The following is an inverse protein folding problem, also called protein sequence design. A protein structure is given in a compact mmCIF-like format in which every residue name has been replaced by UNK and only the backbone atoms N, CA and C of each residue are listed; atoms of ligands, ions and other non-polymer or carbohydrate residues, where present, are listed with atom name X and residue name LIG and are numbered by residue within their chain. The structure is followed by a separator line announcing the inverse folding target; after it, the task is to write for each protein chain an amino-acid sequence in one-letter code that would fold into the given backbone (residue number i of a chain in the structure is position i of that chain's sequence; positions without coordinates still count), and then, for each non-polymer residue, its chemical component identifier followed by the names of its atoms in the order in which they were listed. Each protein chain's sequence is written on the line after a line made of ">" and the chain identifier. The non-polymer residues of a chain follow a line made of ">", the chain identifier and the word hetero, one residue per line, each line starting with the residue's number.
data_IF_150947114799
#
_entry.id   IF_150947114799
#
_cell.length_a   1.000
_cell.length_b   1.000
_cell.length_c   1.000
_cell.angle_alpha   90.00
_cell.angle_beta   90.00
_cell.angle_gamma   90.00
#
_symmetry.space_group_name_H-M   'P 1'
#
loop_
_entity.id
_entity.type
_entity.pdbx_description
1 polymer ?
#
# COMPACT_ATOMS: atom_id res chain seq x y z
N UNK A 1 -2.65 -7.72 16.16
CA UNK A 1 -2.77 -9.24 16.75
C UNK A 1 -2.59 -9.16 17.63
N UNK A 2 -2.27 -8.89 19.11
CA UNK A 2 -2.50 -8.85 20.31
C UNK A 2 -3.94 -8.26 20.82
N UNK A 3 -4.30 -7.24 20.60
CA UNK A 3 -5.27 -6.40 20.09
C UNK A 3 -6.84 -7.38 19.67
N UNK A 4 -6.11 -7.82 18.33
CA UNK A 4 -7.48 -8.83 17.95
C UNK A 4 -7.87 -10.30 18.65
N UNK A 5 -6.34 -11.09 19.36
CA UNK A 5 -6.43 -11.81 20.09
C UNK A 5 -7.42 -11.26 21.54
N UNK A 6 -6.96 -10.22 22.58
CA UNK A 6 -8.12 -9.63 23.25
C UNK A 6 -9.32 -9.85 22.82
N UNK A 7 -9.48 -9.32 21.72
CA UNK A 7 -11.08 -9.42 21.32
C UNK A 7 -11.85 -10.25 20.93
N UNK A 8 -11.13 -11.47 20.74
CA UNK A 8 -11.60 -12.75 20.47
C UNK A 8 -12.00 -13.43 21.75
N UNK A 9 -10.54 -13.25 22.96
CA UNK A 9 -11.21 -13.63 24.44
C UNK A 9 -12.53 -12.93 25.39
N UNK A 10 -12.55 -11.95 24.83
CA UNK A 10 -13.68 -11.24 25.51
C UNK A 10 -15.19 -12.08 24.42
N UNK A 11 -15.03 -11.91 23.11
CA UNK A 11 -16.14 -12.54 22.54
C UNK A 11 -16.40 -14.18 23.42
N UNK A 12 -15.36 -14.68 23.44
CA UNK A 12 -15.59 -16.44 23.85
C UNK A 12 -15.84 -15.97 25.16
N UNK A 13 -15.60 -15.52 25.70
CA UNK A 13 -15.55 -14.94 27.54
C UNK A 13 -17.75 -14.62 27.69
N UNK A 14 -17.78 -13.56 26.68
CA UNK A 14 -18.99 -12.45 26.87
C UNK A 14 -19.81 -13.63 26.09
N UNK A 15 -19.90 -14.49 25.20
CA UNK A 15 -20.33 -15.72 24.51
C UNK A 15 -21.08 -16.60 25.76
N UNK A 16 -19.95 -16.95 25.75
CA UNK A 16 -19.73 -18.36 27.45
C UNK A 16 -20.97 -17.74 28.59
N UNK A 17 -20.86 -16.80 29.11
CA UNK A 17 -21.61 -15.68 30.00
C UNK A 17 -23.10 -15.88 29.88
N UNK A 18 -23.51 -15.70 28.03
CA UNK A 18 -24.87 -15.93 27.56
C UNK A 18 -25.56 -16.72 27.98
N UNK A 19 -24.87 -18.50 28.84
CA UNK A 19 -25.50 -19.15 29.09
C UNK A 19 -26.48 -20.22 28.27
N UNK A 20 -26.36 -19.86 27.05
CA UNK A 20 -27.42 -20.57 26.38
C UNK A 20 -27.10 -21.99 25.57
N UNK A 21 -27.35 -22.81 25.57
CA UNK A 21 -26.96 -24.02 24.59
C UNK A 21 -26.77 -24.02 22.85
N UNK A 22 -27.59 -22.89 22.98
CA UNK A 22 -27.43 -22.35 21.25
C UNK A 22 -26.37 -21.73 21.05
N UNK A 23 -25.02 -21.07 22.15
CA UNK A 23 -24.16 -20.42 21.71
C UNK A 23 -23.33 -21.40 21.41
N UNK A 24 -23.23 -22.70 21.15
CA UNK A 24 -22.34 -23.40 20.63
C UNK A 24 -21.80 -23.08 19.12
N UNK A 25 -23.09 -23.41 18.36
CA UNK A 25 -23.22 -22.59 17.08
C UNK A 25 -22.38 -21.66 16.62
N UNK A 26 -22.65 -20.03 17.55
CA UNK A 26 -21.84 -18.94 17.13
C UNK A 26 -20.84 -18.83 17.52
N UNK A 27 -19.96 -19.57 18.54
CA UNK A 27 -18.70 -19.95 18.64
C UNK A 27 -18.18 -20.95 17.61
N UNK A 28 -18.34 -21.61 17.39
CA UNK A 28 -17.85 -22.38 16.11
C UNK A 28 -17.71 -21.42 14.74
N UNK A 29 -19.07 -20.86 14.24
CA UNK A 29 -18.99 -19.98 13.43
C UNK A 29 -17.89 -18.51 13.76
N UNK A 30 -17.67 -18.21 15.00
CA UNK A 30 -17.07 -17.16 15.23
C UNK A 30 -15.64 -17.58 14.83
N UNK A 31 -15.41 -18.65 15.87
CA UNK A 31 -13.97 -19.07 15.81
C UNK A 31 -13.39 -20.15 14.30
N UNK A 32 -14.15 -20.24 13.50
CA UNK A 32 -13.72 -21.02 12.37
C UNK A 32 -13.20 -19.73 11.36
N UNK A 33 -14.29 -18.43 11.43
CA UNK A 33 -13.94 -17.02 10.62
C UNK A 33 -12.39 -16.76 11.62
N UNK A 34 -12.48 -16.98 12.66
CA UNK A 34 -10.81 -16.62 13.22
C UNK A 34 -9.93 -16.63 12.42
N UNK A 35 -9.97 -18.47 12.45
CA UNK A 35 -8.74 -18.74 12.39
C UNK A 35 -8.28 -18.81 10.80
N UNK A 36 -9.49 -18.28 9.78
CA UNK A 36 -9.40 -18.01 8.54
C UNK A 36 -9.07 -16.47 8.75
N UNK A 37 -8.65 -15.37 9.16
CA UNK A 37 -8.24 -14.29 9.46
C UNK A 37 -7.06 -14.68 10.30
N UNK A 38 -6.49 -15.60 11.04
CA UNK A 38 -5.43 -15.89 11.64
C UNK A 38 -4.28 -16.48 10.30
N UNK A 39 -4.70 -17.54 9.63
CA UNK A 39 -4.31 -18.06 8.56
C UNK A 39 -3.52 -17.12 7.62
N UNK A 40 -4.51 -15.71 6.96
CA UNK A 40 -4.00 -14.93 6.65
C UNK A 40 -3.30 -14.21 7.00
N UNK A 41 -3.34 -13.63 8.21
CA UNK A 41 -2.12 -13.03 9.02
C UNK A 41 -0.77 -13.76 8.96
N UNK A 42 -0.69 -15.29 8.87
CA UNK A 42 0.66 -15.99 9.38
C UNK A 42 1.36 -16.00 8.08
N UNK A 43 0.48 -16.30 6.86
CA UNK A 43 0.74 -16.71 5.52
C UNK A 43 0.68 -15.37 4.64
N UNK A 44 1.43 -14.43 4.44
CA UNK A 44 1.02 -13.29 3.40
C UNK A 44 0.87 -13.36 1.82
N UNK A 45 0.87 -14.88 1.65
CA UNK A 45 1.45 -15.24 0.51
C UNK A 45 -0.47 -15.71 0.25
N UNK A 46 -0.90 -15.93 0.85
CA UNK A 46 -2.34 -17.00 0.93
C UNK A 46 -3.05 -15.83 0.17
N UNK A 47 -3.03 -14.22 0.34
CA UNK A 47 -4.43 -13.31 -0.01
C UNK A 47 -3.06 -12.40 -1.39
N UNK A 48 -3.45 -13.43 -2.57
CA UNK A 48 -2.67 -12.84 -3.45
C UNK A 48 -3.75 -11.89 -4.35
N UNK A 49 -2.98 -10.56 -4.94
CA UNK A 49 -4.10 -9.73 -5.87
C UNK A 49 -4.89 -10.56 -6.77
N UNK A 50 -4.97 -11.35 -7.34
CA UNK A 50 -6.08 -12.08 -8.19
C UNK A 50 -7.11 -12.56 -7.04
N UNK A 51 -7.04 -13.08 -5.59
CA UNK A 51 -7.85 -13.76 -5.13
C UNK A 51 -8.24 -13.25 -3.84
N UNK A 52 -7.84 -11.87 -3.84
CA UNK A 52 -7.93 -10.93 -2.49
C UNK A 52 -9.45 -10.62 -2.63
N UNK A 53 -10.54 -10.23 -3.42
CA UNK A 53 -11.47 -10.16 -3.60
C UNK A 53 -12.70 -11.32 -3.28
N UNK A 54 -12.24 -12.59 -3.82
CA UNK A 54 -12.98 -13.45 -3.43
C UNK A 54 -12.78 -13.62 -1.84
N UNK A 55 -11.91 -13.16 -1.42
CA UNK A 55 -11.44 -13.37 0.48
C UNK A 55 -12.35 -12.39 0.55
N UNK A 56 -12.89 -11.51 0.68
CA UNK A 56 -13.65 -10.33 1.13
C UNK A 56 -14.95 -10.57 1.14
N UNK A 57 -15.20 -11.36 -0.19
CA UNK A 57 -16.87 -11.43 -0.60
C UNK A 57 -16.90 -13.14 0.13
N UNK A 58 -15.94 -14.21 1.05
CA UNK A 58 -16.41 -15.02 1.84
C UNK A 58 -16.50 -14.45 3.19
N UNK A 59 -15.06 -13.59 3.26
CA UNK A 59 -15.65 -12.48 5.04
C UNK A 59 -16.91 -12.02 5.18
N UNK A 60 -17.22 -11.17 4.29
CA UNK A 60 -18.74 -10.27 4.40
C UNK A 60 -19.97 -11.40 4.24
N UNK A 61 -19.60 -12.83 3.55
CA UNK A 61 -21.06 -14.04 4.04
C UNK A 61 -20.68 -14.52 5.56
N UNK A 62 -19.27 -14.64 5.57
CA UNK A 62 -19.01 -15.43 6.96
C UNK A 62 -19.84 -14.52 8.20
N UNK A 63 -19.72 -13.17 7.57
CA UNK A 63 -20.13 -11.91 8.71
C UNK A 63 -21.91 -11.52 8.67
N UNK A 64 -22.32 -12.18 7.79
CA UNK A 64 -23.48 -11.97 7.38
C UNK A 64 -24.30 -13.17 8.00
N UNK A 65 -23.24 -14.25 7.93
CA UNK A 65 -23.96 -15.42 8.69
C UNK A 65 -24.05 -15.56 10.13
N UNK A 66 -22.74 -14.69 10.78
CA UNK A 66 -23.06 -14.50 11.94
C UNK A 66 -23.83 -13.79 13.02
N UNK A 67 -24.00 -13.00 11.90
CA UNK A 67 -25.47 -11.42 12.76
C UNK A 67 -26.77 -12.42 12.70
N UNK A 68 -26.97 -13.62 11.64
CA UNK A 68 -28.11 -14.21 12.11
C UNK A 68 -28.28 -15.55 12.84
N UNK A 69 -27.27 -15.20 13.64
CA UNK A 69 -27.36 -16.76 14.37
C UNK A 69 -27.70 -16.35 16.17
N UNK A 70 -27.63 -15.12 16.57
CA UNK A 70 -27.54 -14.49 18.03
C UNK A 70 -29.25 -14.48 18.18
N UNK A 71 -30.09 -15.16 18.55
CA UNK A 71 -31.21 -14.96 19.05
C UNK A 71 -31.84 -13.59 19.93
N UNK A 72 -30.85 -13.43 20.56
CA UNK A 72 -30.76 -12.48 21.89
C UNK A 72 -30.41 -11.05 21.01
N UNK A 73 -31.28 -9.89 21.28
CA UNK A 73 -31.00 -8.33 20.91
C UNK A 73 -29.69 -8.30 21.74
N UNK A 74 -29.46 -8.13 22.91
CA UNK A 74 -28.59 -7.49 23.45
C UNK A 74 -27.10 -8.28 23.18
N UNK A 75 -27.06 -9.61 22.72
CA UNK A 75 -26.10 -10.18 21.89
C UNK A 75 -25.50 -10.05 20.70
N UNK A 76 -26.83 -9.81 20.37
CA UNK A 76 -26.53 -8.72 18.67
C UNK A 76 -26.11 -7.60 18.59
N UNK A 77 -26.41 -6.60 19.47
CA UNK A 77 -25.60 -5.11 19.67
C UNK A 77 -24.20 -5.74 20.03
N UNK A 78 -23.61 -5.96 20.64
CA UNK A 78 -21.74 -6.16 21.18
C UNK A 78 -22.10 -7.44 20.24
N UNK A 79 -21.87 -8.24 19.75
CA UNK A 79 -21.56 -8.61 18.41
C UNK A 79 -21.11 -7.76 17.17
N UNK A 80 -22.46 -6.78 17.10
CA UNK A 80 -22.49 -6.00 15.99
C UNK A 80 -20.59 -5.07 16.19
N UNK A 81 -21.25 -4.62 17.49
CA UNK A 81 -19.85 -3.43 17.90
C UNK A 81 -18.42 -4.44 17.37
N UNK A 82 -18.32 -5.26 17.87
CA UNK A 82 -17.40 -6.17 17.69
C UNK A 82 -16.70 -6.44 16.18
N UNK A 83 -17.82 -7.06 15.41
CA UNK A 83 -17.78 -7.21 14.14
C UNK A 83 -17.32 -5.74 13.40
N UNK A 84 -17.99 -4.45 13.91
CA UNK A 84 -18.06 -3.17 13.36
C UNK A 84 -16.10 -2.92 13.33
N UNK A 85 -15.60 -3.11 15.02
CA UNK A 85 -14.19 -2.98 14.79
C UNK A 85 -13.46 -3.54 13.90
N UNK A 86 -13.65 -4.43 13.94
CA UNK A 86 -13.00 -5.81 13.12
C UNK A 86 -12.90 -5.19 11.73
N UNK A 87 -14.21 -4.51 11.06
CA UNK A 87 -14.35 -4.19 9.77
C UNK A 87 -13.10 -2.89 9.95
N UNK A 88 -13.32 -2.36 10.57
CA UNK A 88 -12.27 -0.78 10.72
C UNK A 88 -11.15 -1.53 10.58
N UNK A 89 -10.46 -2.69 11.22
CA UNK A 89 -9.26 -2.98 11.47
C UNK A 89 -8.69 -3.83 10.13
N UNK A 90 -9.43 -4.54 9.54
CA UNK A 90 -9.46 -5.13 8.02
C UNK A 90 -9.59 -3.94 7.00
N UNK A 91 -10.16 -3.01 7.16
CA UNK A 91 -9.95 -1.64 6.41
C UNK A 91 -9.11 -0.77 6.54
N UNK A 92 -8.51 -0.92 7.33
CA UNK A 92 -6.89 -0.49 7.80
C UNK A 92 -5.66 -1.18 7.38
N UNK A 93 -5.61 -2.24 7.70
CA UNK A 93 -4.99 -2.88 6.91
C UNK A 93 -5.31 -3.75 5.28
N UNK A 94 -6.02 -2.93 4.55
CA UNK A 94 -6.33 -3.11 2.98
C UNK A 94 -6.60 -2.21 2.58
N UNK A 95 -5.58 -1.76 1.66
CA UNK A 95 -5.18 -0.66 0.69
C UNK A 95 -6.44 -0.25 -0.64
N UNK A 96 -7.21 -0.96 -0.64
CA UNK A 96 -8.10 -1.05 -1.68
C UNK A 96 -9.30 -0.39 -1.04
N UNK A 97 -9.49 1.29 -0.76
CA UNK A 97 -10.55 1.89 -0.52
C UNK A 97 -11.67 1.53 -0.98
N UNK A 98 -12.18 1.01 -2.29
CA UNK A 98 -13.27 0.60 -2.77
C UNK A 98 -13.95 -0.50 -1.82
N UNK A 99 -13.01 -1.83 -2.00
CA UNK A 99 -13.71 -2.72 -0.88
C UNK A 99 -13.99 -2.54 0.53
N UNK A 100 -13.18 -1.63 1.33
CA UNK A 100 -13.52 -1.61 2.47
C UNK A 100 -14.84 -0.72 2.09
N UNK A 101 -15.34 0.31 1.50
CA UNK A 101 -16.51 1.00 1.52
C UNK A 101 -17.18 0.06 1.05
N UNK A 102 -17.44 -1.13 0.33
CA UNK A 102 -18.09 -2.02 -0.42
C UNK A 102 -18.51 -3.00 1.02
N UNK A 103 -17.49 -3.57 1.89
CA UNK A 103 -17.66 -4.14 2.49
C UNK A 103 -18.46 -3.81 3.87
N UNK A 104 -18.33 -2.40 4.18
CA UNK A 104 -19.42 -1.82 5.42
C UNK A 104 -20.62 -1.24 4.87
N UNK A 105 -21.01 -1.26 3.83
CA UNK A 105 -22.51 -0.73 3.16
C UNK A 105 -23.00 -2.45 3.11
N UNK A 106 -22.34 -3.40 2.62
CA UNK A 106 -23.12 -4.74 2.57
C UNK A 106 -23.26 -5.13 3.76
N UNK A 107 -22.44 -4.60 4.94
CA UNK A 107 -22.52 -5.01 6.15
C UNK A 107 -23.73 -4.64 6.89
N UNK A 108 -23.76 -2.91 6.97
CA UNK A 108 -25.14 -2.30 6.82
C UNK A 108 -26.17 -2.76 6.44
N UNK A 109 -26.50 -3.35 5.22
CA UNK A 109 -27.67 -3.70 4.53
C UNK A 109 -28.28 -4.85 5.20
N UNK A 110 -26.64 -5.80 5.49
CA UNK A 110 -26.58 -7.43 6.05
C UNK A 110 -27.73 -7.49 7.37
N UNK A 111 -27.27 -6.05 8.28
CA UNK A 111 -27.49 -5.76 9.74
C UNK A 111 -29.33 -5.21 9.81
N UNK A 112 -29.50 -4.48 8.56
CA UNK A 112 -30.53 -4.14 8.67
C UNK A 112 -31.71 -5.09 8.05
N UNK A 113 -31.35 -6.23 7.35
CA UNK A 113 -32.08 -7.36 6.73
C UNK A 113 -32.43 -7.87 7.85
N UNK A 114 -31.21 -8.82 8.69
CA UNK A 114 -31.31 -9.34 9.88
C UNK A 114 -32.61 -8.63 11.08
N UNK A 115 -32.38 -7.24 11.24
CA UNK A 115 -33.27 -7.01 12.10
C UNK A 115 -35.16 -6.72 11.59
N UNK A 116 -34.75 -6.58 10.30
CA UNK A 116 -36.49 -6.46 9.77
C UNK A 116 -36.71 -7.94 9.89
N UNK A 117 -35.85 -8.76 9.62
CA UNK A 117 -36.45 -10.31 9.47
C UNK A 117 -36.96 -11.00 10.61
N UNK A 118 -36.51 -10.50 11.93
CA UNK A 118 -36.47 -10.94 12.97
C UNK A 118 -37.41 -10.07 14.05
N UNK A 119 -37.42 -8.60 13.88
CA UNK A 119 -39.12 -7.82 14.37
C UNK A 119 -39.74 -7.13 13.58
N UNK A 120 -40.50 -8.37 13.15
CA UNK A 120 -41.71 -7.59 11.99
C UNK A 120 -42.39 -6.96 12.88
N UNK A 121 -42.75 -5.71 12.36
CA UNK A 121 -43.27 -4.73 12.47
C UNK A 121 -44.80 -4.96 13.94
N UNK A 122 -44.64 -5.10 15.18
CA UNK A 122 -45.89 -5.33 15.91
C UNK A 122 -45.58 -3.73 16.39
N UNK A 123 -47.03 -3.54 16.81
CA UNK A 123 -47.10 -1.94 17.09
C UNK A 123 -46.25 -1.49 18.32
N UNK A 124 -46.40 -2.15 19.67
CA UNK A 124 -45.10 -2.42 20.54
C UNK A 124 -44.21 -2.41 20.55
N UNK A 125 -43.77 -2.76 19.47
CA UNK A 125 -42.05 -2.95 18.90
C UNK A 125 -41.37 -2.17 18.26
N UNK A 126 -42.13 -1.23 17.73
CA UNK A 126 -41.65 -0.11 16.85
C UNK A 126 -40.87 1.10 18.05
N UNK A 127 -41.27 1.07 18.76
CA UNK A 127 -40.99 2.35 19.51
C UNK A 127 -39.13 1.80 20.17
N UNK A 128 -38.85 0.90 20.52
CA UNK A 128 -37.68 0.53 21.16
C UNK A 128 -36.81 0.71 19.83
N UNK A 129 -36.88 -0.59 18.45
CA UNK A 129 -36.50 -0.82 17.20
C UNK A 129 -35.91 0.56 16.86
N UNK A 130 -36.32 1.57 16.82
CA UNK A 130 -36.12 2.76 16.27
C UNK A 130 -34.50 3.78 16.85
N UNK A 131 -34.96 3.80 17.72
CA UNK A 131 -33.20 4.18 18.41
C UNK A 131 -31.96 2.94 18.39
N UNK A 132 -32.25 2.06 18.02
CA UNK A 132 -31.48 1.01 17.76
C UNK A 132 -30.67 1.14 16.40
N UNK A 133 -32.00 1.47 15.31
CA UNK A 133 -31.02 1.54 13.90
C UNK A 133 -30.83 3.10 14.00
N UNK A 134 -31.19 4.03 14.41
CA UNK A 134 -30.36 5.30 14.29
C UNK A 134 -29.08 5.56 14.61
N UNK A 135 -28.73 4.91 15.95
CA UNK A 135 -27.35 4.53 16.49
C UNK A 135 -26.98 3.85 15.45
N UNK A 136 -27.11 2.14 15.11
CA UNK A 136 -26.30 1.96 14.08
C UNK A 136 -26.01 2.60 12.62
N UNK A 137 -26.99 3.64 12.50
CA UNK A 137 -26.87 3.98 10.82
C UNK A 137 -26.02 5.18 11.72
N UNK A 138 -26.00 6.06 12.34
CA UNK A 138 -25.52 7.35 12.98
C UNK A 138 -23.53 6.40 13.01
N UNK A 139 -23.18 5.17 13.76
CA UNK A 139 -22.13 4.40 14.23
C UNK A 139 -21.65 3.94 12.45
N UNK A 140 -22.16 3.43 11.90
CA UNK A 140 -21.45 3.03 10.46
C UNK A 140 -21.53 4.16 9.76
N UNK A 141 -21.84 5.04 9.64
CA UNK A 141 -21.95 6.50 8.87
C UNK A 141 -20.29 7.05 9.84
N UNK A 142 -19.99 7.11 11.10
CA UNK A 142 -18.97 7.63 11.04
C UNK A 142 -17.98 6.70 10.97
N UNK A 143 -18.18 5.27 10.94
CA UNK A 143 -17.05 4.56 10.70
C UNK A 143 -16.45 4.91 9.57
N UNK A 144 -17.31 4.76 8.31
CA UNK A 144 -17.19 5.29 7.17
C UNK A 144 -16.17 6.50 6.54
N UNK A 145 -16.97 7.77 7.41
CA UNK A 145 -16.36 8.54 7.49
C UNK A 145 -14.79 8.33 8.16
N UNK A 146 -14.07 7.84 8.94
CA UNK A 146 -12.90 7.63 9.79
C UNK A 146 -12.03 6.86 8.50
N UNK A 147 -12.98 5.86 7.76
CA UNK A 147 -12.32 5.03 6.76
C UNK A 147 -11.78 6.16 5.75
N UNK A 148 -12.68 7.07 5.47
CA UNK A 148 -12.49 8.09 4.34
C UNK A 148 -11.00 8.75 4.91
N UNK A 149 -11.32 9.69 5.72
CA UNK A 149 -10.55 10.20 6.17
C UNK A 149 -8.73 10.09 6.43
N UNK A 150 -8.84 8.29 7.32
CA UNK A 150 -7.78 7.62 7.12
C UNK A 150 -7.21 7.44 6.01
N UNK A 151 -7.57 7.11 5.11
CA UNK A 151 -7.06 6.83 3.38
C UNK A 151 -7.26 8.04 2.69
N UNK A 152 -7.72 8.79 2.98
CA UNK A 152 -7.44 10.30 2.14
C UNK A 152 -5.54 10.59 2.64
N UNK A 153 -5.57 10.64 4.05
CA UNK A 153 -4.34 11.16 4.76
C UNK A 153 -3.47 10.15 4.40
N UNK A 154 -3.93 8.77 4.26
CA UNK A 154 -2.48 8.27 3.43
C UNK A 154 -2.17 8.24 1.96
N UNK A 155 -3.04 8.41 1.18
CA UNK A 155 -2.75 8.73 -0.02
C UNK A 155 -2.13 9.63 -0.06
N UNK A 156 -2.10 11.33 0.64
CA UNK A 156 -1.50 12.43 0.88
C UNK A 156 -0.17 12.20 1.07
N UNK A 157 0.02 11.02 2.23
CA UNK A 157 1.36 10.46 2.54
C UNK A 157 2.05 10.24 1.70
N UNK A 158 1.06 9.22 0.80
CA UNK A 158 1.91 8.19 -0.09
C UNK A 158 2.57 9.47 -1.21
N UNK A 159 2.10 10.36 -2.07
CA UNK A 159 1.87 11.00 -2.71
C UNK A 159 2.93 12.11 -2.88
N UNK A 160 3.43 12.68 -1.22
CA UNK A 160 4.42 13.71 -0.43
C UNK A 160 5.80 12.83 -0.23
N UNK A 161 5.53 11.57 -0.49
CA UNK A 161 6.53 10.32 -0.35
C UNK A 161 7.07 10.60 -0.97
N UNK A 162 6.81 9.81 -2.40
CA UNK A 162 6.78 9.85 -4.00
C UNK A 162 7.21 10.81 -5.02
N UNK A 163 6.56 11.98 -4.54
CA UNK A 163 6.67 13.67 -5.17
C UNK A 163 8.49 14.05 -4.70
N UNK A 164 8.62 13.13 -3.25
CA UNK A 164 9.67 13.79 -2.52
C UNK A 164 11.06 13.00 -3.31
N UNK A 165 10.67 11.23 -3.41
CA UNK A 165 11.89 10.93 -4.09
C UNK A 165 11.80 10.88 -5.92
N UNK A 166 10.67 10.96 -6.14
CA UNK A 166 10.99 11.54 -7.52
C UNK A 166 11.45 12.90 -7.87
N UNK A 167 11.29 13.89 -6.72
CA UNK A 167 12.32 15.39 -7.16
C UNK A 167 13.78 14.80 -6.26
N UNK A 168 14.21 14.18 -5.73
CA UNK A 168 15.29 14.04 -4.93
C UNK A 168 16.31 12.78 -6.46
N UNK A 169 15.41 12.14 -6.82
CA UNK A 169 16.32 11.14 -8.08
C UNK A 169 16.28 12.41 -9.45
N UNK A 170 15.62 13.63 -9.47
CA UNK A 170 15.35 14.61 -10.74
C UNK A 170 16.71 15.58 -10.41
N UNK A 171 16.76 15.76 -9.02
CA UNK A 171 17.70 16.71 -8.69
C UNK A 171 19.33 15.93 -8.65
N UNK A 172 18.89 14.90 -8.42
CA UNK A 172 20.55 13.66 -8.45
C UNK A 172 21.22 13.75 -9.99
N UNK A 173 19.71 13.83 -10.78
CA UNK A 173 20.11 13.39 -12.31
C UNK A 173 20.53 14.75 -12.40
N UNK A 174 20.03 15.95 -12.45
CA UNK A 174 20.06 17.41 -13.03
C UNK A 174 21.97 17.53 -12.31
N UNK A 175 21.75 17.21 -11.24
CA UNK A 175 23.04 18.01 -10.74
C UNK A 175 24.52 16.94 -11.22
N UNK A 176 24.40 15.93 -11.62
CA UNK A 176 24.65 14.90 -12.22
C UNK A 176 25.13 15.70 -13.93
N UNK A 177 24.04 15.63 -14.58
CA UNK A 177 24.22 16.45 -15.82
C UNK A 177 24.97 17.83 -15.52
N UNK A 178 24.74 19.17 -14.28
CA UNK A 178 25.63 19.88 -14.45
C UNK A 178 27.01 19.33 -13.78
N UNK A 179 27.56 18.66 -13.30
CA UNK A 179 28.68 18.03 -13.66
C UNK A 179 29.57 17.51 -14.04
N UNK A 180 28.34 17.11 -15.05
CA UNK A 180 29.14 16.27 -16.51
C UNK A 180 28.99 17.94 -17.47
N UNK A 181 28.35 18.74 -17.46
CA UNK A 181 28.21 20.18 -18.76
C UNK A 181 30.18 20.96 -18.10
N UNK A 182 29.95 21.10 -16.80
CA UNK A 182 31.35 21.36 -16.30
C UNK A 182 32.31 20.77 -16.76
N UNK A 183 33.24 21.95 -16.80
CA UNK A 183 34.88 21.64 -18.03
C UNK A 183 35.54 20.39 -17.76
N UNK A 184 35.27 18.83 -18.76
CA UNK A 184 35.95 17.49 -18.44
C UNK A 184 37.60 18.06 -18.56
N UNK A 185 38.43 18.07 -17.72
CA UNK A 185 40.34 18.16 -17.89
C UNK A 185 40.44 16.62 -18.12
N UNK A 186 41.26 16.59 -18.92
CA UNK A 186 41.55 15.27 -19.50
C UNK A 186 43.23 14.86 -19.51
N UNK A 187 44.07 14.21 -19.16
CA UNK A 187 45.55 13.92 -19.14
C UNK A 187 45.64 13.44 -20.28
N UNK A 188 46.78 13.32 -21.51
CA UNK A 188 47.40 13.13 -22.51
C UNK A 188 48.52 12.66 -22.62
N UNK A 189 48.71 11.61 -22.94
CA UNK A 189 50.16 10.98 -23.50
C UNK A 189 50.98 11.81 -24.44
N UNK A 190 51.93 11.80 -24.73
CA UNK A 190 52.55 12.33 -26.04
C UNK A 190 51.80 11.58 -27.46
N UNK A 191 51.15 10.65 -27.03
CA UNK A 191 50.76 9.94 -28.14
C UNK A 191 49.08 10.28 -28.49
N UNK A 192 48.47 11.40 -27.55
CA UNK A 192 47.43 11.99 -27.32
C UNK A 192 45.80 10.89 -26.61
N UNK A 193 46.71 9.30 -26.07
CA UNK A 193 45.98 8.86 -25.17
C UNK A 193 45.75 9.47 -23.90
N UNK A 194 44.76 9.23 -23.19
CA UNK A 194 43.77 9.33 -22.19
C UNK A 194 44.58 8.63 -21.06
N UNK A 195 45.82 9.04 -19.91
CA UNK A 195 46.45 8.46 -18.82
C UNK A 195 45.47 8.07 -18.39
N UNK A 196 45.39 8.99 -17.26
CA UNK A 196 44.53 8.85 -16.20
C UNK A 196 42.76 8.59 -16.35
N UNK A 197 42.12 8.01 -15.54
CA UNK A 197 40.62 8.00 -15.46
C UNK A 197 39.71 8.92 -15.69
N UNK A 198 39.31 9.36 -16.45
CA UNK A 198 38.34 10.63 -17.02
C UNK A 198 37.03 10.27 -16.82
N UNK A 199 36.52 10.31 -15.40
CA UNK A 199 34.79 9.73 -15.45
C UNK A 199 33.99 10.52 -15.78
N UNK A 200 34.33 11.83 -15.90
CA UNK A 200 33.42 13.24 -16.16
C UNK A 200 33.58 12.62 -18.16
N UNK A 201 34.74 12.87 -18.64
CA UNK A 201 34.74 12.52 -19.99
C UNK A 201 33.54 11.41 -20.36
N UNK A 202 34.14 10.10 -19.69
CA UNK A 202 33.49 8.78 -19.73
C UNK A 202 31.91 8.98 -19.82
N UNK A 203 31.53 9.68 -18.55
CA UNK A 203 29.99 9.85 -18.41
C UNK A 203 29.35 10.65 -19.55
N UNK A 204 30.24 11.58 -20.17
CA UNK A 204 29.20 12.62 -21.18
C UNK A 204 29.71 11.40 -22.35
N UNK A 205 30.47 10.64 -23.27
CA UNK A 205 30.59 10.02 -24.04
C UNK A 205 29.85 8.66 -24.13
N UNK A 206 29.66 8.09 -22.96
CA UNK A 206 29.26 6.76 -22.71
C UNK A 206 28.11 6.86 -21.68
N UNK A 207 26.54 7.84 -22.23
CA UNK A 207 25.65 7.90 -21.51
C UNK A 207 25.61 6.47 -20.29
N UNK A 208 25.97 5.29 -20.43
CA UNK A 208 25.80 4.35 -19.53
C UNK A 208 27.41 3.44 -19.50
N UNK A 209 26.99 2.97 -18.07
CA UNK A 209 28.19 1.96 -17.45
C UNK A 209 28.83 0.90 -18.43
N UNK A 210 30.71 1.29 -18.52
CA UNK A 210 31.46 0.06 -17.97
C UNK A 210 32.80 0.02 -19.40
N UNK A 211 33.00 0.62 -20.21
CA UNK A 211 33.87 0.63 -20.73
C UNK A 211 34.44 1.79 -20.44
N UNK A 212 36.00 1.61 -20.06
CA UNK A 212 36.70 2.90 -19.14
C UNK A 212 37.48 3.44 -20.62
N UNK A 213 37.62 4.72 -20.45
CA UNK A 213 38.26 5.34 -21.69
C UNK A 213 39.92 5.70 -21.35
N UNK A 214 40.12 5.03 -20.81
CA UNK A 214 41.86 5.04 -20.31
C UNK A 214 42.58 4.36 -21.45
N UNK A 215 42.89 4.64 -21.82
CA UNK A 215 44.18 4.36 -23.05
C UNK A 215 43.57 4.16 -24.21
N UNK A 216 42.65 5.07 -24.51
CA UNK A 216 41.95 4.84 -25.80
C UNK A 216 42.41 6.32 -26.55
N UNK A 217 42.58 6.83 -27.57
CA UNK A 217 42.85 7.87 -28.05
C UNK A 217 41.15 9.09 -28.17
N UNK A 218 41.71 10.52 -27.89
CA UNK A 218 40.71 11.29 -27.47
C UNK A 218 40.32 11.69 -28.80
N UNK A 219 40.61 11.67 -29.77
CA UNK A 219 39.75 11.26 -31.65
C UNK A 219 38.87 10.41 -31.75
N UNK A 220 39.13 9.24 -31.01
CA UNK A 220 38.29 7.70 -31.28
C UNK A 220 36.70 8.22 -30.53
N UNK A 221 36.67 9.04 -30.34
CA UNK A 221 35.43 9.36 -29.89
C UNK A 221 34.49 10.92 -30.37
N UNK A 222 35.22 11.53 -31.61
CA UNK A 222 34.58 12.30 -32.12
C UNK A 222 34.17 11.59 -33.15
N UNK A 223 32.58 12.24 -33.93
CA UNK A 223 32.27 11.68 -34.86
C UNK A 223 32.68 12.48 -36.52
N UNK A 224 32.68 13.18 -36.09
CA UNK A 224 33.01 13.58 -37.37
C UNK A 224 34.78 13.69 -37.57
N UNK A 225 34.90 13.38 -39.07
CA UNK A 225 36.76 13.37 -39.51
C UNK A 225 37.52 14.53 -40.03
N UNK A 226 36.23 15.92 -39.92
CA UNK A 226 36.74 16.83 -40.14
C UNK A 226 37.32 17.60 -38.75
N UNK A 227 36.73 16.86 -37.85
CA UNK A 227 37.25 17.74 -36.17
C UNK A 227 38.42 16.49 -35.67
N UNK A 228 38.33 15.43 -36.30
CA UNK A 228 39.60 14.72 -35.83
C UNK A 228 41.11 15.42 -36.05
N UNK A 229 40.68 15.70 -37.61
CA UNK A 229 41.68 16.33 -38.52
C UNK A 229 42.45 17.36 -37.72
N UNK A 230 41.38 18.78 -37.39
CA UNK A 230 41.53 19.51 -36.79
C UNK A 230 42.43 19.90 -35.73
N UNK A 231 41.93 18.57 -34.56
CA UNK A 231 42.26 17.99 -33.10
C UNK A 231 43.72 17.83 -33.81
N UNK A 232 44.06 16.55 -34.31
CA UNK A 232 45.62 16.45 -34.47
C UNK A 232 46.45 17.40 -34.79
N UNK A 233 45.83 18.61 -35.99
CA UNK A 233 46.95 19.59 -36.05
C UNK A 233 47.21 20.36 -35.23
N UNK A 234 45.96 21.09 -34.35
CA UNK A 234 46.31 21.55 -33.59
C UNK A 234 47.02 21.11 -31.62
N UNK A 235 46.81 19.83 -31.50
CA UNK A 235 47.64 18.65 -30.36
C UNK A 235 49.03 19.25 -31.10
N UNK A 236 49.11 18.61 -31.93
CA UNK A 236 50.48 18.13 -32.86
C UNK A 236 51.26 19.68 -32.88
N UNK A 237 50.87 20.76 -33.24
CA UNK A 237 51.49 22.18 -33.00
C UNK A 237 52.00 22.68 -31.29
N UNK A 238 51.05 22.34 -30.20
CA UNK A 238 50.81 22.87 -29.02
C UNK A 238 52.01 22.03 -28.38
N UNK A 239 51.74 20.36 -28.73
CA UNK A 239 53.39 19.52 -28.31
C UNK A 239 54.45 20.14 -28.61
N UNK A 240 54.58 20.82 -29.99
CA UNK A 240 56.12 21.25 -30.29
C UNK A 240 56.56 22.85 -29.63
N UNK A 241 55.10 23.20 -29.19
CA UNK A 241 55.15 24.74 -28.60
C UNK A 241 56.24 24.12 -27.07
N UNK A 242 56.01 23.00 -26.48
CA UNK A 242 56.01 22.47 -25.02
C UNK A 242 57.47 21.82 -25.25
N UNK A 243 58.14 20.91 -26.34
CA UNK A 243 59.42 20.64 -26.21
C UNK A 243 60.28 21.70 -26.49
#
# INVERSE_FOLDING_TARGET
>A
FVLTCFLCFYLAATVHAAGSNDSASGVVATGSFWAVCFCVHRWPGLVSRKNSDSFYVAFMVGQGVVACTFPNIAVMVQASCIQSLFTLLMSACCFRLRVAVTSTIGLMVARLVTVRLRFPAGPTEASQVSPFLLWELFGTALLLGCVIVFRMRELDFLRIYFGEKALRQSNIAMTRLLDLICDATVELNSELQIVRPAPKLTAMLVLDTRPSVQGKLLWDFMPDEDDKSRFESLARSSLRDLS
#
